data_IF_174100359966
#
_entry.id   IF_174100359966
#
_cell.length_a   1.000
_cell.length_b   1.000
_cell.length_c   1.000
_cell.angle_alpha   90.00
_cell.angle_beta   90.00
_cell.angle_gamma   90.00
#
_symmetry.space_group_name_H-M   'P 1'
#
loop_
_entity.id
_entity.type
_entity.pdbx_description
1 polymer ?
#
# COMPACT_ATOMS: atom_id res chain seq x y z
N UNK A 1 -19.06 -16.98 2.90
CA UNK A 1 -18.56 -15.43 3.08
C UNK A 1 -19.22 -14.93 3.14
N UNK A 2 -19.07 -13.54 3.87
CA UNK A 2 -20.10 -12.21 3.65
C UNK A 2 -19.20 -11.32 3.66
N UNK A 3 -20.02 -10.46 2.38
CA UNK A 3 -19.41 -8.93 2.19
C UNK A 3 -20.35 -7.65 2.33
N UNK A 4 -20.04 -7.20 2.99
CA UNK A 4 -20.35 -5.85 3.52
C UNK A 4 -19.70 -4.76 2.92
N UNK A 5 -20.30 -4.04 2.25
CA UNK A 5 -19.74 -2.93 1.74
C UNK A 5 -20.79 -1.69 2.30
N UNK A 6 -19.80 -0.09 2.38
CA UNK A 6 -20.46 1.05 2.68
C UNK A 6 -20.71 1.50 1.58
N UNK A 7 -21.98 1.94 1.43
CA UNK A 7 -22.57 2.38 0.57
C UNK A 7 -23.89 3.58 0.89
N UNK A 8 -23.37 4.82 1.89
CA UNK A 8 -24.42 5.57 1.92
C UNK A 8 -25.19 5.95 0.45
N UNK A 9 -26.78 5.87 -0.02
CA UNK A 9 -27.13 5.82 -1.30
C UNK A 9 -27.86 7.07 -0.37
N UNK A 10 -27.93 8.33 -0.59
CA UNK A 10 -29.10 9.52 -0.41
C UNK A 10 -28.82 10.36 -1.81
N UNK A 11 -29.51 10.69 -2.81
CA UNK A 11 -29.60 11.00 -3.94
C UNK A 11 -29.51 12.73 -3.91
N UNK A 12 -28.71 12.96 -3.22
CA UNK A 12 -28.42 14.54 -2.89
C UNK A 12 -26.67 15.14 -3.17
N UNK A 13 -26.95 16.46 -3.85
CA UNK A 13 -25.21 16.95 -4.06
C UNK A 13 -23.96 16.21 -3.51
N UNK A 14 -23.43 15.53 -4.41
CA UNK A 14 -21.90 15.27 -3.44
C UNK A 14 -21.74 15.97 -2.47
N UNK A 15 -22.06 15.60 -0.82
CA UNK A 15 -21.58 17.06 -0.02
C UNK A 15 -20.17 16.61 0.44
N UNK A 16 -19.91 17.61 0.26
CA UNK A 16 -18.12 17.71 0.49
C UNK A 16 -18.05 17.64 1.90
N UNK A 17 -18.52 17.06 2.97
CA UNK A 17 -18.92 16.84 3.99
C UNK A 17 -18.31 15.73 4.39
N UNK A 18 -18.79 14.19 3.43
CA UNK A 18 -18.55 13.35 3.05
C UNK A 18 -16.76 12.63 3.11
N UNK A 19 -16.18 12.37 3.77
CA UNK A 19 -14.94 11.38 4.17
C UNK A 19 -14.96 10.24 3.67
N UNK A 20 -15.93 9.84 2.59
CA UNK A 20 -16.44 8.07 1.82
C UNK A 20 -16.66 8.73 0.46
N UNK A 21 -16.38 7.93 -0.37
CA UNK A 21 -16.28 7.63 -1.58
C UNK A 21 -17.05 7.08 -1.66
N UNK A 22 -18.28 7.81 -2.32
CA UNK A 22 -19.85 7.25 -2.53
C UNK A 22 -19.66 7.06 -3.51
N UNK A 23 -20.73 5.65 -4.06
CA UNK A 23 -20.86 4.49 -5.23
C UNK A 23 -19.55 3.99 -5.59
N UNK A 24 -18.84 2.78 -4.69
CA UNK A 24 -17.43 2.22 -5.16
C UNK A 24 -16.72 1.87 -4.31
N UNK A 25 -15.95 1.17 -4.81
CA UNK A 25 -14.31 1.13 -4.13
C UNK A 25 -13.33 2.14 -4.54
N UNK A 26 -12.64 2.50 -3.48
CA UNK A 26 -12.17 3.84 -3.57
C UNK A 26 -10.54 3.50 -4.41
N UNK A 27 -10.40 3.85 -5.52
CA UNK A 27 -9.30 3.32 -5.87
C UNK A 27 -8.06 4.14 -6.34
N UNK A 28 -8.48 5.34 -6.17
CA UNK A 28 -7.32 6.98 -6.32
C UNK A 28 -8.37 8.53 -5.42
N UNK A 29 -7.60 9.02 -4.96
CA UNK A 29 -8.09 10.22 -4.52
C UNK A 29 -8.52 11.29 -5.20
N UNK A 30 -8.92 12.48 -5.10
CA UNK A 30 -10.23 13.01 -5.62
C UNK A 30 -8.73 14.35 -6.50
N UNK A 31 -8.71 15.03 -7.27
CA UNK A 31 -8.51 16.26 -7.66
C UNK A 31 -7.29 15.73 -9.08
N UNK A 32 -6.05 16.34 -9.63
CA UNK A 32 -5.38 16.73 -10.38
C UNK A 32 -4.55 15.14 -10.30
N UNK A 33 -4.29 14.59 -9.22
CA UNK A 33 -3.56 13.80 -8.99
C UNK A 33 -4.60 12.26 -9.50
N UNK A 34 -5.89 12.52 -9.57
CA UNK A 34 -7.12 11.01 -10.27
C UNK A 34 -6.42 10.58 -11.62
N UNK A 35 -7.16 9.69 -11.81
CA UNK A 35 -7.17 8.89 -13.33
C UNK A 35 -8.52 8.14 -13.25
N UNK A 36 -8.84 8.14 -14.86
CA UNK A 36 -9.80 7.11 -15.15
C UNK A 36 -9.32 5.69 -15.55
N UNK A 37 -9.31 5.18 -14.92
CA UNK A 37 -8.92 3.53 -15.24
C UNK A 37 -9.64 2.77 -16.38
N UNK A 38 -9.35 2.11 -17.28
CA UNK A 38 -10.04 1.19 -18.28
C UNK A 38 -11.08 0.62 -17.76
N UNK A 39 -11.01 -0.11 -16.38
CA UNK A 39 -11.39 -1.18 -16.26
C UNK A 39 -11.52 -0.68 -14.35
N UNK A 40 -12.31 -1.63 -13.81
CA UNK A 40 -11.66 -1.40 -12.04
C UNK A 40 -12.64 -2.67 -11.88
N UNK A 41 -11.87 -3.83 -10.91
CA UNK A 41 -12.12 -5.22 -10.31
C UNK A 41 -12.41 -4.43 -9.14
N UNK A 42 -13.80 -4.32 -8.73
CA UNK A 42 -14.13 -4.46 -7.11
C UNK A 42 -13.59 -5.38 -6.09
N UNK A 43 -13.66 -5.36 -5.23
CA UNK A 43 -13.89 -6.45 -4.11
C UNK A 43 -14.89 -7.62 -3.95
N UNK A 44 -16.03 -6.84 -4.90
CA UNK A 44 -17.49 -8.24 -4.40
C UNK A 44 -17.09 -8.75 -5.40
N UNK A 45 -17.06 -8.01 -7.04
CA UNK A 45 -16.80 -8.80 -8.55
C UNK A 45 -15.53 -10.03 -7.70
N UNK A 46 -14.69 -9.74 -7.92
CA UNK A 46 -13.40 -10.47 -7.39
C UNK A 46 -13.96 -11.73 -6.16
N UNK A 47 -14.56 -11.52 -5.29
CA UNK A 47 -15.19 -12.32 -4.56
C UNK A 47 -16.13 -13.44 -4.97
N UNK A 48 -16.50 -12.67 -5.56
CA UNK A 48 -17.48 -13.47 -6.50
C UNK A 48 -17.50 -14.17 -7.50
N UNK A 49 -16.51 -13.82 -8.63
CA UNK A 49 -15.55 -14.86 -9.33
C UNK A 49 -14.57 -16.01 -8.25
N UNK A 50 -14.19 -15.68 -6.97
CA UNK A 50 -13.57 -16.77 -6.54
C UNK A 50 -14.45 -17.43 -5.97
N UNK A 51 -15.76 -16.85 -5.08
CA UNK A 51 -16.39 -18.35 -4.43
C UNK A 51 -17.17 -18.88 -6.02
N UNK A 52 -17.19 -18.67 -7.27
CA UNK A 52 -17.77 -19.40 -8.17
C UNK A 52 -16.52 -20.65 -8.59
N UNK A 53 -15.33 -20.24 -8.06
CA UNK A 53 -14.17 -21.32 -8.32
C UNK A 53 -14.38 -22.33 -7.10
N UNK A 54 -14.46 -21.92 -5.81
CA UNK A 54 -14.51 -22.60 -4.51
C UNK A 54 -15.74 -23.13 -4.01
N UNK A 55 -16.71 -23.09 -5.00
CA UNK A 55 -18.31 -23.97 -4.82
C UNK A 55 -18.24 -23.45 -3.48
N UNK A 56 -18.04 -21.66 -3.26
CA UNK A 56 -18.78 -21.00 -1.98
C UNK A 56 -20.04 -20.14 -1.85
N UNK A 57 -20.96 -19.85 -0.87
CA UNK A 57 -21.61 -19.25 -1.01
C UNK A 57 -20.99 -17.73 -0.52
N UNK A 58 -21.95 -16.75 -1.18
CA UNK A 58 -21.28 -15.29 -0.74
C UNK A 58 -22.49 -14.32 -0.58
N UNK A 59 -22.69 -14.20 0.88
CA UNK A 59 -24.08 -13.32 0.98
C UNK A 59 -23.70 -11.92 1.04
N UNK A 60 -24.49 -10.92 0.91
CA UNK A 60 -23.61 -9.61 0.69
C UNK A 60 -25.00 -8.52 1.04
N UNK A 61 -24.37 -7.16 1.66
CA UNK A 61 -25.40 -5.83 1.88
C UNK A 61 -24.29 -4.61 2.07
N UNK A 62 -24.89 -3.87 1.11
CA UNK A 62 -24.45 -2.93 0.65
C UNK A 62 -25.27 -1.44 0.59
N UNK A 63 -25.81 -1.68 2.00
CA UNK A 63 -26.98 -0.81 2.28
C UNK A 63 -26.64 -0.32 3.74
N UNK A 64 -27.04 -1.59 4.74
CA UNK A 64 -27.00 -1.37 5.88
C UNK A 64 -26.45 -1.34 7.09
N UNK A 65 -26.34 0.09 7.72
CA UNK A 65 -25.35 0.31 9.39
C UNK A 65 -25.18 -0.99 9.98
N UNK A 66 -26.15 -1.87 9.90
CA UNK A 66 -26.61 -2.75 11.17
C UNK A 66 -27.26 -3.82 10.31
N UNK A 67 -26.28 -4.86 9.43
CA UNK A 67 -26.91 -5.51 8.24
C UNK A 67 -27.07 -6.89 9.13
N UNK A 68 -27.76 -8.04 9.26
CA UNK A 68 -27.99 -9.48 9.70
C UNK A 68 -26.68 -9.84 9.07
N UNK A 69 -25.99 -10.63 9.76
CA UNK A 69 -25.15 -11.86 9.40
C UNK A 69 -26.18 -13.20 9.64
N UNK A 70 -25.50 -13.67 8.27
CA UNK A 70 -26.12 -15.37 8.16
C UNK A 70 -25.49 -16.34 8.99
N UNK A 71 -25.98 -16.88 9.89
CA UNK A 71 -25.31 -17.44 11.01
C UNK A 71 -24.39 -18.76 10.62
N UNK A 72 -24.31 -19.00 9.29
CA UNK A 72 -23.45 -20.36 8.57
C UNK A 72 -22.24 -19.32 7.90
N UNK A 73 -22.33 -18.49 8.21
CA UNK A 73 -20.52 -17.63 7.23
C UNK A 73 -19.63 -17.92 8.15
N UNK A 74 -18.72 -18.39 7.85
CA UNK A 74 -17.29 -18.20 8.07
C UNK A 74 -16.38 -17.67 8.59
N UNK A 75 -16.68 -16.33 7.68
CA UNK A 75 -15.57 -15.43 7.63
C UNK A 75 -17.19 -14.06 7.29
N UNK A 76 -16.66 -13.05 7.87
CA UNK A 76 -17.47 -11.89 7.66
C UNK A 76 -16.70 -10.59 7.07
N UNK A 77 -16.48 -9.71 5.51
CA UNK A 77 -15.53 -8.96 5.05
C UNK A 77 -16.53 -7.80 5.30
N UNK A 78 -15.68 -6.98 6.01
CA UNK A 78 -16.13 -5.01 5.73
C UNK A 78 -15.47 -4.31 5.36
N UNK A 79 -16.28 -3.98 4.25
CA UNK A 79 -15.09 -2.99 3.56
C UNK A 79 -15.42 -1.10 3.69
N UNK A 80 -14.51 -0.79 4.54
CA UNK A 80 -14.51 0.96 4.70
C UNK A 80 -13.34 1.28 3.38
N UNK A 81 -13.45 2.74 3.47
CA UNK A 81 -13.07 4.00 2.82
C UNK A 81 -12.54 5.10 3.62
N UNK A 82 -11.83 5.71 3.00
CA UNK A 82 -12.06 7.11 3.70
C UNK A 82 -10.79 7.99 2.30
N UNK A 83 -12.09 8.72 1.97
CA UNK A 83 -11.72 9.60 0.59
C UNK A 83 -11.07 11.17 1.25
N UNK A 84 -9.89 11.57 0.45
CA UNK A 84 -9.94 12.80 0.40
C UNK A 84 -9.35 13.62 -1.34
N UNK A 85 -9.72 14.45 -1.11
CA UNK A 85 -9.44 15.60 -2.62
C UNK A 85 -8.80 16.81 -2.21
N UNK A 86 -8.52 17.08 -3.68
CA UNK A 86 -7.09 18.11 -3.58
C UNK A 86 -8.12 19.78 -3.47
N UNK A 87 -7.91 20.56 -2.73
CA UNK A 87 -8.38 21.60 -2.35
C UNK A 87 -9.18 21.70 -1.34
N UNK A 88 -9.50 20.60 -0.81
CA UNK A 88 -10.15 20.10 0.44
C UNK A 88 -9.63 19.51 1.62
N UNK A 89 -9.50 20.10 2.70
CA UNK A 89 -8.99 18.94 3.66
C UNK A 89 -9.86 18.46 4.51
N UNK A 90 -9.55 16.76 5.10
CA UNK A 90 -10.77 16.02 5.82
C UNK A 90 -10.99 16.96 6.99
N UNK A 91 -12.05 16.73 7.61
CA UNK A 91 -12.83 17.57 8.71
C UNK A 91 -12.13 16.93 9.60
N UNK A 92 -11.34 15.57 9.86
CA UNK A 92 -11.41 14.49 11.03
C UNK A 92 -10.93 13.27 10.61
N UNK A 93 -10.38 12.71 11.12
CA UNK A 93 -9.92 11.21 11.31
C UNK A 93 -10.73 9.69 10.83
N UNK A 94 -11.91 10.02 11.87
CA UNK A 94 -12.86 8.89 12.31
C UNK A 94 -14.20 9.42 10.73
N UNK A 95 -14.86 7.91 10.85
CA UNK A 95 -15.55 7.90 9.88
C UNK A 95 -16.77 8.92 10.13
N UNK A 96 -16.99 9.95 8.92
CA UNK A 96 -18.48 11.29 9.14
C UNK A 96 -19.32 10.18 9.65
N UNK A 97 -19.79 11.14 11.23
CA UNK A 97 -20.99 10.62 12.00
C UNK A 97 -20.73 8.72 12.51
N UNK A 98 -20.15 8.75 12.49
CA UNK A 98 -19.08 7.49 13.09
C UNK A 98 -19.97 5.91 11.94
N UNK A 99 -20.58 6.46 11.18
CA UNK A 99 -20.93 5.27 10.39
C UNK A 99 -20.50 3.95 10.38
N UNK A 100 -18.55 3.94 9.29
CA UNK A 100 -18.01 3.19 8.75
C UNK A 100 -17.39 2.49 10.64
N UNK A 101 -17.65 3.13 11.66
CA UNK A 101 -16.47 2.55 12.65
C UNK A 101 -18.20 1.91 14.05
N UNK A 102 -19.47 2.00 13.39
CA UNK A 102 -20.81 1.49 13.90
C UNK A 102 -20.87 -0.05 12.81
N UNK A 103 -20.66 0.40 11.89
CA UNK A 103 -20.83 -0.83 11.08
C UNK A 103 -20.06 -1.95 11.42
N UNK A 104 -18.64 -1.57 11.41
CA UNK A 104 -17.83 -2.45 11.94
C UNK A 104 -18.21 -2.73 13.49
N UNK A 105 -18.66 -2.16 14.22
CA UNK A 105 -19.13 -2.88 15.66
C UNK A 105 -20.45 -3.96 15.98
N UNK A 106 -20.93 -3.25 14.90
CA UNK A 106 -22.52 -4.22 14.44
C UNK A 106 -21.81 -5.49 13.81
N UNK A 107 -21.34 -5.32 12.68
CA UNK A 107 -20.99 -6.64 12.03
C UNK A 107 -20.31 -7.33 13.26
N UNK A 108 -18.92 -7.21 13.84
CA UNK A 108 -18.51 -7.72 14.71
C UNK A 108 -18.87 -8.36 16.05
N UNK A 109 -19.83 -7.58 16.04
CA UNK A 109 -21.04 -8.20 17.56
C UNK A 109 -21.72 -9.39 17.44
N UNK A 110 -21.93 -9.53 15.92
CA UNK A 110 -22.45 -10.67 15.32
C UNK A 110 -22.16 -12.15 14.49
N UNK A 111 -20.88 -11.38 14.14
CA UNK A 111 -19.84 -12.23 13.46
C UNK A 111 -18.36 -12.59 14.00
N UNK A 112 -18.23 -13.06 14.50
CA UNK A 112 -16.39 -13.81 15.28
C UNK A 112 -15.58 -14.00 14.46
N UNK A 113 -15.83 -13.82 13.04
CA UNK A 113 -14.15 -13.81 12.05
C UNK A 113 -14.63 -12.43 11.16
N UNK A 114 -13.96 -11.32 11.83
CA UNK A 114 -14.55 -10.19 10.90
C UNK A 114 -12.94 -9.74 10.45
N UNK A 115 -13.01 -9.34 9.06
CA UNK A 115 -11.76 -9.00 8.55
C UNK A 115 -12.06 -7.83 8.01
N UNK A 116 -11.51 -6.37 8.22
CA UNK A 116 -11.68 -5.07 7.54
C UNK A 116 -10.89 -4.66 6.38
N UNK A 117 -11.38 -4.36 5.65
CA UNK A 117 -10.14 -3.86 4.35
C UNK A 117 -10.75 -2.36 4.48
N UNK A 118 -9.49 -1.92 4.54
CA UNK A 118 -9.40 -0.38 4.61
C UNK A 118 -8.50 0.62 2.99
N UNK A 119 -9.91 1.15 2.52
CA UNK A 119 -9.24 1.86 1.17
C UNK A 119 -9.02 3.53 1.65
N UNK A 120 -7.96 3.93 2.02
CA UNK A 120 -7.86 5.28 2.72
C UNK A 120 -6.92 5.90 1.89
N UNK A 121 -7.25 7.92 1.70
CA UNK A 121 -6.62 8.24 1.31
C UNK A 121 -5.61 9.06 2.61
N UNK A 122 -4.59 8.60 3.04
CA UNK A 122 -4.05 8.75 4.40
C UNK A 122 -4.21 8.73 5.55
N UNK A 123 -3.90 8.50 6.63
CA UNK A 123 -4.31 8.22 8.28
C UNK A 123 -5.81 8.24 8.13
N UNK A 124 -6.28 7.18 8.60
CA UNK A 124 -7.58 6.59 9.41
C UNK A 124 -7.29 5.79 10.70
N UNK A 125 -8.13 6.65 11.43
CA UNK A 125 -7.93 6.36 13.28
C UNK A 125 -9.48 4.88 13.03
N UNK A 126 -8.44 3.35 14.15
CA UNK A 126 -9.47 2.71 14.15
C UNK A 126 -9.41 1.91 15.24
N UNK A 127 -8.92 2.70 16.19
CA UNK A 127 -8.87 2.80 17.89
C UNK A 127 -10.50 2.18 18.81
N UNK A 128 -11.36 2.86 18.07
CA UNK A 128 -12.75 2.20 18.54
C UNK A 128 -13.12 0.53 18.10
N UNK A 129 -12.73 0.05 17.14
CA UNK A 129 -12.95 -1.79 17.01
C UNK A 129 -11.96 -2.19 16.81
N UNK A 130 -10.23 -1.71 16.67
CA UNK A 130 -9.57 -2.44 16.50
C UNK A 130 -9.23 -3.76 17.27
N UNK A 131 -9.37 -3.00 19.17
CA UNK A 131 -9.23 -3.90 20.00
C UNK A 131 -10.22 -5.38 20.65
N UNK A 132 -11.80 -4.70 19.48
CA UNK A 132 -12.54 -5.76 19.27
C UNK A 132 -12.52 -7.38 19.19
N UNK A 133 -12.66 -8.62 20.01
CA UNK A 133 -12.09 -9.89 19.70
C UNK A 133 -12.41 -10.57 18.98
N UNK A 134 -13.57 -10.08 18.23
CA UNK A 134 -13.92 -10.45 17.08
C UNK A 134 -13.61 -10.26 15.64
N UNK A 135 -13.01 -8.85 15.54
CA UNK A 135 -11.96 -8.50 14.80
C UNK A 135 -10.69 -9.58 14.39
N UNK A 136 -9.88 -9.84 13.82
CA UNK A 136 -9.52 -10.81 13.43
C UNK A 136 -8.11 -10.49 12.64
N UNK A 137 -8.56 -9.60 11.47
CA UNK A 137 -8.03 -9.42 10.95
C UNK A 137 -8.19 -7.64 10.19
N UNK A 138 -7.40 -6.92 9.77
CA UNK A 138 -7.14 -5.61 9.42
C UNK A 138 -6.17 -5.30 8.26
N UNK A 139 -7.03 -4.77 6.81
CA UNK A 139 -6.08 -4.88 5.90
C UNK A 139 -5.82 -3.43 5.27
N UNK A 140 -4.86 -2.59 5.18
CA UNK A 140 -4.62 -1.07 4.83
C UNK A 140 -4.48 -1.29 3.26
N UNK A 141 -5.54 -1.23 2.26
CA UNK A 141 -5.40 -1.27 0.86
C UNK A 141 -5.38 -0.05 0.36
N UNK A 142 -5.36 1.02 0.91
CA UNK A 142 -4.66 2.65 0.56
C UNK A 142 -5.38 3.00 -0.82
N UNK A 143 -5.00 3.15 -1.94
CA UNK A 143 -5.32 3.91 -3.10
C UNK A 143 -4.90 2.58 -4.35
N UNK A 144 -5.83 1.57 -4.19
CA UNK A 144 -4.86 -0.25 -4.69
C UNK A 144 -5.06 -0.14 -6.42
N UNK A 145 -5.49 1.24 -7.25
CA UNK A 145 -5.95 1.62 -8.74
C UNK A 145 -6.91 0.61 -9.21
N UNK A 146 -6.98 0.05 -10.17
CA UNK A 146 -7.97 -0.74 -11.18
C UNK A 146 -8.30 -2.12 -10.92
N UNK A 147 -6.78 -2.51 -10.50
CA UNK A 147 -6.94 -4.27 -10.18
C UNK A 147 -7.38 -4.31 -8.70
N UNK A 148 -7.85 -3.47 -8.20
CA UNK A 148 -7.74 -3.64 -6.30
C UNK A 148 -8.43 -5.37 -5.66
N UNK A 149 -9.75 -5.29 -6.33
CA UNK A 149 -10.68 -7.06 -5.89
C UNK A 149 -9.47 -8.02 -5.90
N UNK A 150 -9.04 -8.31 -7.51
CA UNK A 150 -8.06 -9.16 -8.13
C UNK A 150 -6.81 -9.53 -6.86
N UNK A 151 -6.51 -8.35 -6.89
CA UNK A 151 -5.32 -7.76 -5.68
C UNK A 151 -5.07 -8.17 -4.37
N UNK A 152 -6.91 -7.53 -3.52
CA UNK A 152 -7.21 -8.40 -2.18
C UNK A 152 -7.83 -9.91 -2.36
N UNK A 153 -7.83 -10.33 -3.20
CA UNK A 153 -8.76 -11.64 -3.16
C UNK A 153 -7.49 -12.75 -3.06
N UNK A 154 -6.46 -12.41 -3.83
CA UNK A 154 -4.93 -13.03 -3.54
C UNK A 154 -4.55 -12.84 -2.37
N UNK A 155 -4.48 -11.98 -1.55
CA UNK A 155 -4.34 -12.01 -0.32
C UNK A 155 -4.76 -13.00 0.51
N UNK A 156 -6.48 -12.52 0.34
CA UNK A 156 -7.42 -13.16 1.60
C UNK A 156 -7.21 -14.35 1.21
N UNK A 157 -6.68 -14.67 0.45
CA UNK A 157 -6.71 -16.59 -0.08
C UNK A 157 -5.33 -16.86 0.00
N UNK A 158 -4.18 -16.40 0.73
CA UNK A 158 -2.84 -16.43 0.83
C UNK A 158 -2.23 -17.00 -0.23
N UNK A 159 -3.15 -16.75 -1.80
CA UNK A 159 -1.90 -16.66 -3.04
C UNK A 159 -0.69 -15.89 -3.08
N UNK A 160 -0.74 -14.94 -2.68
CA UNK A 160 0.13 -13.68 -2.62
C UNK A 160 0.43 -13.09 -0.92
N UNK A 161 2.14 -13.28 -0.36
CA UNK A 161 2.12 -12.49 0.66
C UNK A 161 3.10 -11.42 0.57
N UNK A 162 3.32 -10.46 1.31
CA UNK A 162 4.19 -9.34 1.46
C UNK A 162 5.78 -10.02 1.46
N UNK A 163 6.08 -11.61 1.55
CA UNK A 163 7.35 -11.61 1.79
C UNK A 163 8.52 -11.04 1.55
N UNK A 164 8.46 -10.02 0.54
CA UNK A 164 9.55 -9.80 -0.15
C UNK A 164 9.77 -8.74 0.92
N UNK A 165 9.60 -7.86 1.54
CA UNK A 165 10.11 -6.56 2.12
C UNK A 165 10.68 -5.73 1.59
N UNK A 166 11.80 -5.77 1.67
CA UNK A 166 12.31 -4.65 1.00
C UNK A 166 13.12 -5.11 -0.65
N UNK A 167 12.89 -6.25 -0.83
CA UNK A 167 13.74 -7.19 -2.21
C UNK A 167 12.52 -7.15 -3.14
N UNK A 168 12.70 -6.13 -3.83
CA UNK A 168 12.40 -5.32 -5.19
C UNK A 168 13.25 -4.99 -6.06
N UNK A 169 13.01 -5.28 -7.31
CA UNK A 169 13.85 -5.05 -8.68
C UNK A 169 15.30 -5.95 -8.10
N UNK A 170 16.55 -5.12 -8.68
CA UNK A 170 17.82 -6.03 -8.67
C UNK A 170 17.56 -6.43 -7.19
N UNK A 171 16.81 -5.49 -5.94
CA UNK A 171 17.60 -6.42 -4.72
C UNK A 171 17.02 -8.01 -4.79
N UNK A 172 15.52 -8.11 -5.54
CA UNK A 172 15.15 -9.53 -5.54
C UNK A 172 16.23 -10.23 -6.20
N UNK A 173 16.18 -10.16 -7.65
CA UNK A 173 17.20 -10.61 -8.65
C UNK A 173 18.17 -11.24 -7.82
N UNK A 174 19.31 -10.57 -6.93
CA UNK A 174 20.34 -10.29 -6.19
C UNK A 174 19.94 -11.13 -4.75
N UNK A 175 19.19 -11.55 -4.11
CA UNK A 175 18.53 -12.08 -2.88
C UNK A 175 18.00 -13.60 -3.03
N UNK A 176 17.75 -13.83 -4.46
CA UNK A 176 17.39 -15.23 -4.88
C UNK A 176 18.36 -15.62 -6.07
N UNK A 177 19.83 -14.82 -6.10
CA UNK A 177 20.62 -15.79 -7.51
C UNK A 177 20.00 -15.64 -8.95
N UNK A 178 19.01 -15.26 -9.12
CA UNK A 178 18.50 -15.16 -10.58
C UNK A 178 19.30 -14.00 -11.27
N UNK A 179 19.39 -14.69 -11.99
CA UNK A 179 20.85 -14.03 -13.60
C UNK A 179 19.24 -13.35 -14.35
N UNK A 180 19.41 -11.70 -14.46
CA UNK A 180 18.35 -10.96 -15.61
C UNK A 180 19.37 -11.28 -16.68
N UNK A 181 18.21 -10.86 -17.76
CA UNK A 181 19.11 -10.85 -19.22
C UNK A 181 20.26 -9.55 -19.50
N UNK A 182 19.80 -8.44 -18.84
CA UNK A 182 19.97 -7.36 -18.50
C UNK A 182 19.67 -6.90 -17.27
N UNK A 183 20.96 -6.47 -16.14
CA UNK A 183 20.57 -6.21 -14.83
C UNK A 183 20.91 -4.69 -14.45
N UNK A 184 20.40 -4.03 -13.75
CA UNK A 184 20.03 -2.99 -13.27
C UNK A 184 21.19 -2.44 -13.43
N UNK A 185 21.34 -0.98 -14.04
CA UNK A 185 22.87 -0.20 -14.16
C UNK A 185 23.19 -0.86 -15.73
N UNK A 186 22.88 -2.01 -16.26
CA UNK A 186 23.69 -2.25 -17.33
C UNK A 186 23.65 -1.41 -19.02
N UNK A 187 24.78 -1.23 -19.58
CA UNK A 187 24.37 -0.37 -20.39
C UNK A 187 25.63 -0.48 -21.23
N UNK A 188 25.81 -1.04 -22.34
CA UNK A 188 26.93 -0.85 -23.53
C UNK A 188 27.20 0.26 -24.42
N UNK A 189 29.00 0.46 -24.40
CA UNK A 189 29.49 2.03 -24.84
C UNK A 189 30.55 1.57 -25.87
N UNK A 190 30.56 1.82 -27.17
CA UNK A 190 31.51 1.71 -27.88
C UNK A 190 33.09 1.70 -27.94
N UNK A 191 33.18 1.81 -25.98
CA UNK A 191 34.63 1.27 -25.56
C UNK A 191 34.58 0.49 -24.31
N UNK A 192 35.68 0.10 -24.48
CA UNK A 192 35.39 -0.85 -22.56
C UNK A 192 35.71 -0.09 -22.03
N UNK A 193 35.74 -0.20 -20.47
CA UNK A 193 36.66 0.98 -19.37
C UNK A 193 36.88 -0.53 -17.99
N UNK A 194 38.21 -0.25 -17.99
CA UNK A 194 38.61 -1.12 -16.74
C UNK A 194 38.54 -0.04 -15.23
N UNK A 195 37.98 -0.97 -14.13
CA UNK A 195 38.06 0.09 -12.60
C UNK A 195 39.46 -0.92 -12.26
N UNK A 196 40.09 -0.09 -11.75
CA UNK A 196 41.27 -0.39 -10.56
C UNK A 196 41.06 0.23 -9.41
N UNK A 197 42.37 -0.12 -8.24
CA UNK A 197 42.70 0.67 -7.07
C UNK A 197 41.30 0.80 -6.16
N UNK A 198 40.86 0.55 -5.78
CA UNK A 198 39.54 0.77 -4.88
C UNK A 198 40.37 1.00 -3.83
N UNK A 199 40.02 2.21 -3.17
CA UNK A 199 40.44 2.40 -1.71
C UNK A 199 39.14 3.03 -1.08
N UNK A 200 38.94 3.10 0.35
CA UNK A 200 37.96 3.68 0.95
C UNK A 200 38.75 4.44 2.47
N UNK A 201 38.41 5.65 2.23
CA UNK A 201 38.96 6.29 3.79
C UNK A 201 37.53 6.85 4.17
N UNK A 202 37.48 6.83 5.97
CA UNK A 202 36.63 7.38 6.89
C UNK A 202 36.92 8.86 7.19
N UNK A 203 35.69 9.36 6.92
CA UNK A 203 36.01 11.03 7.18
C UNK A 203 36.87 11.11 8.41
N UNK A 204 38.29 11.76 8.81
CA UNK A 204 38.11 11.98 10.09
C UNK A 204 37.42 12.52 11.46
N UNK A 205 36.37 13.06 10.98
CA UNK A 205 35.49 13.54 12.16
C UNK A 205 34.01 12.79 12.12
N UNK A 206 33.62 11.79 11.10
CA UNK A 206 32.54 11.06 10.98
C UNK A 206 32.31 10.41 12.07
N UNK A 207 30.55 10.84 12.50
CA UNK A 207 30.42 10.00 13.45
C UNK A 207 30.08 8.24 13.50
N UNK A 208 30.40 7.27 13.94
CA UNK A 208 30.42 6.20 13.50
C UNK A 208 29.56 5.55 14.67
N UNK A 209 28.86 6.35 15.61
CA UNK A 209 27.72 5.74 16.47
C UNK A 209 26.76 5.22 15.45
N UNK A 210 26.22 3.85 16.59
CA UNK A 210 25.33 3.33 15.59
C UNK A 210 23.89 4.22 15.86
N UNK A 211 23.35 4.70 16.05
CA UNK A 211 22.15 5.52 16.42
C UNK A 211 23.01 7.16 15.98
N UNK A 212 22.28 8.18 14.93
CA UNK A 212 22.67 9.34 14.45
C UNK A 212 22.51 10.34 15.85
N UNK A 213 23.43 11.49 16.39
CA UNK A 213 23.38 12.16 17.12
C UNK A 213 21.69 12.65 17.40
N UNK A 214 20.96 12.95 18.22
CA UNK A 214 19.88 13.75 18.26
C UNK A 214 19.83 15.11 18.05
N UNK A 215 19.52 15.38 16.62
CA UNK A 215 19.68 16.75 15.88
C UNK A 215 18.06 17.08 16.09
N UNK A 216 18.19 18.34 16.08
CA UNK A 216 16.61 18.96 14.83
C UNK A 216 16.18 18.34 13.70
N UNK A 217 14.93 17.80 13.97
CA UNK A 217 14.16 16.93 12.67
C UNK A 217 14.01 18.38 11.81
N UNK A 218 14.82 18.39 10.37
CA UNK A 218 14.46 19.32 9.21
C UNK A 218 13.84 18.44 8.22
N UNK A 219 13.61 19.33 6.80
CA UNK A 219 12.71 18.60 5.93
C UNK A 219 13.96 17.83 5.41
N UNK A 220 13.27 16.13 5.36
CA UNK A 220 14.34 15.06 4.51
C UNK A 220 15.04 14.89 6.11
N UNK A 221 14.77 14.80 6.91
CA UNK A 221 15.13 14.63 8.70
C UNK A 221 15.96 14.86 9.36
N UNK A 222 16.79 14.18 10.30
CA UNK A 222 18.10 14.46 10.94
C UNK A 222 19.03 14.80 10.08
N UNK A 223 20.12 16.05 10.22
CA UNK A 223 20.67 16.65 9.14
C UNK A 223 22.09 15.37 9.25
N UNK A 224 22.50 14.72 10.11
CA UNK A 224 23.63 13.95 10.53
C UNK A 224 23.40 12.87 9.86
N UNK A 225 22.02 12.27 9.08
CA UNK A 225 21.94 11.41 8.38
C UNK A 225 22.60 11.47 6.93
N UNK A 226 22.68 12.71 6.65
CA UNK A 226 23.38 13.16 5.26
C UNK A 226 24.82 13.69 5.61
N UNK A 227 25.61 13.45 6.36
CA UNK A 227 26.81 13.29 6.87
C UNK A 227 28.28 12.60 6.32
N UNK A 228 29.14 13.14 5.43
CA UNK A 228 29.54 11.87 4.54
C UNK A 228 30.46 10.49 5.53
N UNK A 229 30.06 10.01 6.10
CA UNK A 229 30.94 9.11 6.88
C UNK A 229 32.27 8.70 6.17
N UNK A 230 32.20 8.60 4.96
CA UNK A 230 33.74 7.53 4.38
C UNK A 230 33.64 8.16 2.40
N UNK A 231 34.76 8.04 2.16
CA UNK A 231 35.07 8.00 0.72
C UNK A 231 35.44 6.40 0.14
N UNK A 232 34.81 6.99 -1.05
CA UNK A 232 35.42 5.55 -2.22
C UNK A 232 35.84 6.60 -2.37
N UNK A 233 37.13 5.57 -3.36
CA UNK A 233 37.80 6.43 -4.59
C UNK A 233 38.60 5.16 -5.25
N UNK A 234 38.02 4.88 -6.78
CA UNK A 234 38.19 3.66 -8.19
C UNK A 234 39.06 5.04 -8.92
N UNK A 235 39.80 4.20 -9.59
CA UNK A 235 40.21 5.10 -10.85
C UNK A 235 39.84 4.33 -12.25
N UNK A 236 38.77 5.10 -13.17
CA UNK A 236 38.18 4.01 -14.20
C UNK A 236 39.42 4.51 -15.04
N UNK A 237 39.29 3.25 -16.14
CA UNK A 237 40.23 3.85 -17.16
C UNK A 237 39.62 3.31 -18.68
N UNK A 238 39.51 4.17 -19.64
CA UNK A 238 39.18 3.65 -20.90
C UNK A 238 40.44 3.02 -21.62
N UNK A 239 40.13 2.00 -21.94
CA UNK A 239 41.24 0.82 -22.02
C UNK A 239 41.04 0.53 -23.61
N UNK A 240 39.88 0.98 -24.59
CA UNK A 240 39.56 0.84 -26.44
C UNK A 240 39.95 2.06 -26.77
N UNK A 241 39.85 1.86 -28.36
CA UNK A 241 40.29 3.07 -29.26
C UNK A 241 39.42 4.21 -29.58
N UNK A 242 37.80 3.85 -28.68
CA UNK A 242 36.97 5.10 -29.23
C UNK A 242 36.92 5.69 -27.72
N UNK A 243 36.84 7.35 -28.02
CA UNK A 243 36.07 7.99 -26.74
C UNK A 243 34.56 7.89 -26.32
N UNK A 244 34.64 7.54 -25.09
CA UNK A 244 33.27 7.27 -24.61
C UNK A 244 32.80 7.49 -23.25
N UNK A 245 31.85 7.94 -22.81
CA UNK A 245 31.44 7.93 -20.91
C UNK A 245 30.89 6.68 -20.40
N UNK A 246 31.85 6.54 -18.85
CA UNK A 246 31.33 5.74 -17.92
C UNK A 246 30.73 6.25 -17.06
N UNK A 247 29.43 5.22 -16.25
CA UNK A 247 28.78 5.71 -15.64
C UNK A 247 29.18 4.97 -14.04
N UNK A 248 29.96 5.51 -13.52
CA UNK A 248 30.72 4.77 -12.19
C UNK A 248 29.88 5.23 -10.73
#
# INVERSE_FOLDING_TARGET
MEAILDLNVTDTPIDTSLQIASNGTLIAGGGSGSNAPPHISAPFDALQEQAYNDDTSLFWDFVSVDPDVNAGSDACLVFLNAYSIENSDRPGLYGVDGFSDTLVNNVASKCNNTTVTIHNVGIRLVDQWIEHPNVTAVIFGHLPGQDNGRALVKLLYGVESFSEGVYLDYRDFDAKNTTPRFEFGFGLTYTTFEYADLSSSVVSNASTAYLPPITTIIQGGAQSLWDVVAKLQATVSNNGTMTAMEVA
#
